data_IF_515093042684
#
_entry.id   IF_515093042684
#
_cell.length_a   1.000
_cell.length_b   1.000
_cell.length_c   1.000
_cell.angle_alpha   90.00
_cell.angle_beta   90.00
_cell.angle_gamma   90.00
#
_symmetry.space_group_name_H-M   'P 1'
#
loop_
_entity.id
_entity.type
_entity.pdbx_description
1 polymer ?
#
# COMPACT_ATOMS: atom_id res chain seq x y z
N UNK A 1 -21.42 18.97 25.51
CA UNK A 1 -22.54 19.81 25.39
C UNK A 1 -23.69 19.20 26.21
N UNK A 2 -24.65 20.01 25.96
CA UNK A 2 -26.59 19.79 26.21
C UNK A 2 -26.95 20.25 24.91
N UNK A 3 -27.97 20.21 24.36
CA UNK A 3 -29.03 20.75 23.36
C UNK A 3 -28.85 22.30 23.79
N UNK A 4 -28.75 23.27 22.24
CA UNK A 4 -28.52 24.66 22.50
C UNK A 4 -27.54 25.22 23.70
N UNK A 5 -26.45 24.24 24.38
CA UNK A 5 -25.08 24.81 24.28
C UNK A 5 -24.23 25.39 24.10
N UNK A 6 -23.48 26.66 24.87
CA UNK A 6 -22.29 27.33 23.62
C UNK A 6 -21.37 27.32 24.80
N UNK A 7 -20.27 27.04 23.96
CA UNK A 7 -19.06 27.44 25.21
C UNK A 7 -18.55 28.59 24.88
N UNK A 8 -19.16 30.03 25.52
CA UNK A 8 -18.64 31.39 25.04
C UNK A 8 -17.06 31.98 25.20
N UNK A 9 -16.94 31.15 26.73
CA UNK A 9 -15.96 31.67 26.81
C UNK A 9 -14.45 30.72 26.09
N UNK A 10 -14.97 29.84 25.08
CA UNK A 10 -13.81 28.73 24.52
C UNK A 10 -13.48 29.96 22.70
N UNK A 11 -13.32 30.74 22.27
CA UNK A 11 -13.36 31.25 20.92
C UNK A 11 -12.49 29.95 20.47
N UNK A 12 -12.69 29.69 18.96
CA UNK A 12 -12.05 28.55 18.12
C UNK A 12 -11.87 29.62 17.07
N UNK A 13 -11.03 29.16 15.92
CA UNK A 13 -10.52 29.60 14.52
C UNK A 13 -10.45 28.55 13.93
N UNK A 14 -11.17 28.48 12.82
CA UNK A 14 -10.44 27.03 11.91
C UNK A 14 -10.81 27.71 10.69
N UNK A 15 -10.45 26.87 9.70
CA UNK A 15 -10.38 27.23 8.24
C UNK A 15 -10.67 25.44 7.18
N UNK A 16 -11.52 25.72 6.36
CA UNK A 16 -11.78 24.46 5.65
C UNK A 16 -12.68 24.68 4.72
N UNK A 17 -13.16 23.57 3.70
CA UNK A 17 -14.04 23.31 2.50
C UNK A 17 -15.47 23.28 2.64
N UNK A 18 -16.23 24.03 2.21
CA UNK A 18 -17.79 23.76 2.17
C UNK A 18 -18.11 22.67 1.35
N UNK A 19 -18.80 21.50 1.93
CA UNK A 19 -19.31 20.13 1.50
C UNK A 19 -20.62 20.42 1.19
N UNK A 20 -21.54 20.40 2.39
CA UNK A 20 -22.52 20.71 1.72
C UNK A 20 -23.15 22.65 2.70
N UNK A 21 -24.10 22.76 2.01
CA UNK A 21 -24.69 23.87 2.65
C UNK A 21 -26.39 24.22 2.84
N UNK A 22 -26.68 24.38 4.11
CA UNK A 22 -28.35 24.03 4.09
C UNK A 22 -28.78 25.91 4.97
N UNK A 23 -29.97 26.54 3.97
CA UNK A 23 -30.47 27.46 4.53
C UNK A 23 -32.03 27.49 5.18
N UNK A 24 -31.72 27.53 6.82
CA UNK A 24 -33.24 27.87 7.00
C UNK A 24 -33.93 29.17 7.09
N UNK A 25 -34.45 29.80 5.89
CA UNK A 25 -34.11 31.16 5.85
C UNK A 25 -33.16 32.44 5.33
N UNK A 26 -33.22 33.69 5.55
CA UNK A 26 -32.13 34.30 5.17
C UNK A 26 -31.22 34.72 6.54
N UNK A 27 -31.89 34.27 7.74
CA UNK A 27 -30.84 34.33 8.76
C UNK A 27 -30.59 33.65 9.71
N UNK A 28 -30.29 32.26 9.08
CA UNK A 28 -29.75 31.28 9.67
C UNK A 28 -29.59 30.04 8.17
N UNK A 29 -28.10 29.80 8.17
CA UNK A 29 -27.41 29.25 7.63
C UNK A 29 -26.34 28.23 8.18
N UNK A 30 -26.17 27.25 7.44
CA UNK A 30 -25.75 26.01 7.97
C UNK A 30 -24.52 25.06 7.29
N UNK A 31 -22.96 24.70 7.23
CA UNK A 31 -22.37 24.42 6.54
C UNK A 31 -21.60 23.31 7.39
N UNK A 32 -21.22 22.06 6.06
CA UNK A 32 -20.58 20.90 6.70
C UNK A 32 -19.43 21.54 6.32
N UNK A 33 -18.07 21.39 7.03
CA UNK A 33 -16.92 22.14 6.90
C UNK A 33 -16.28 21.15 6.53
N UNK A 34 -15.10 20.66 5.90
CA UNK A 34 -14.49 19.52 5.83
C UNK A 34 -12.97 20.02 5.87
N UNK A 35 -12.00 19.74 7.90
CA UNK A 35 -10.95 20.22 7.46
C UNK A 35 -9.40 19.09 7.56
N UNK A 36 -8.83 18.73 7.31
CA UNK A 36 -7.94 17.49 7.56
C UNK A 36 -8.85 15.73 7.51
N UNK A 37 -9.79 16.20 6.81
CA UNK A 37 -10.63 15.17 6.55
C UNK A 37 -11.85 14.52 7.79
N UNK A 38 -11.67 15.84 8.52
CA UNK A 38 -12.63 15.69 9.68
C UNK A 38 -13.61 16.63 9.22
N UNK A 39 -15.04 16.28 9.67
CA UNK A 39 -16.25 17.22 9.31
C UNK A 39 -16.90 17.82 10.44
N UNK A 40 -17.11 18.87 10.52
CA UNK A 40 -18.15 19.63 11.34
C UNK A 40 -18.82 21.16 10.53
N UNK A 41 -19.89 21.35 11.39
CA UNK A 41 -21.45 21.37 11.28
C UNK A 41 -20.71 22.84 11.97
N UNK A 42 -21.22 24.69 11.15
CA UNK A 42 -20.98 25.64 11.07
C UNK A 42 -22.36 25.80 10.93
N UNK A 43 -22.71 26.47 12.37
CA UNK A 43 -24.12 27.55 12.32
C UNK A 43 -24.11 28.95 12.37
N UNK A 44 -23.97 29.45 11.33
CA UNK A 44 -23.80 31.03 11.56
C UNK A 44 -25.38 31.87 11.40
N UNK A 45 -25.69 32.66 12.54
CA UNK A 45 -26.71 33.14 12.35
C UNK A 45 -26.95 35.00 12.14
N UNK A 46 -27.17 35.64 11.82
CA UNK A 46 -27.35 36.60 11.67
C UNK A 46 -27.44 37.37 13.44
N UNK A 47 -28.15 36.97 14.50
CA UNK A 47 -28.04 37.56 15.67
C UNK A 47 -27.18 37.61 15.93
N UNK A 48 -26.14 36.72 16.17
CA UNK A 48 -25.07 36.29 16.69
C UNK A 48 -23.63 36.49 15.72
N UNK A 49 -23.54 37.27 14.78
CA UNK A 49 -22.69 37.38 14.07
C UNK A 49 -22.00 38.58 14.69
N UNK A 50 -20.85 39.16 14.44
CA UNK A 50 -20.40 40.63 14.72
C UNK A 50 -21.10 41.36 13.91
N UNK A 51 -20.99 41.53 12.68
CA UNK A 51 -21.92 42.20 11.82
C UNK A 51 -22.72 41.88 11.30
N UNK A 52 -24.33 41.95 11.75
CA UNK A 52 -25.71 41.38 11.31
C UNK A 52 -25.94 41.97 9.67
N UNK A 53 -25.64 43.22 9.66
CA UNK A 53 -25.85 44.02 8.54
C UNK A 53 -25.38 43.72 7.17
N UNK A 54 -24.19 43.43 7.51
CA UNK A 54 -23.47 42.23 6.03
C UNK A 54 -23.48 40.93 5.96
N UNK A 55 -24.38 40.36 7.04
CA UNK A 55 -24.57 38.83 7.26
C UNK A 55 -25.59 38.29 6.10
N UNK A 56 -26.25 38.61 5.19
CA UNK A 56 -26.70 38.48 3.78
C UNK A 56 -25.67 38.12 2.56
N UNK A 57 -25.05 39.29 2.74
CA UNK A 57 -23.57 39.53 1.47
C UNK A 57 -22.91 38.95 2.06
N UNK A 58 -22.36 38.26 3.02
CA UNK A 58 -21.07 37.69 3.45
C UNK A 58 -21.44 36.14 3.37
N UNK A 59 -22.60 35.82 2.92
CA UNK A 59 -23.19 34.32 2.87
C UNK A 59 -24.34 33.95 1.59
N UNK A 60 -24.30 34.69 0.81
CA UNK A 60 -25.39 35.38 -0.44
C UNK A 60 -24.03 34.33 -1.77
N UNK A 61 -22.84 34.72 -1.46
CA UNK A 61 -21.83 34.10 -2.19
C UNK A 61 -21.35 33.18 -2.02
N UNK A 62 -20.97 32.60 -0.76
CA UNK A 62 -20.49 31.15 -0.39
C UNK A 62 -21.46 29.69 -1.14
N UNK A 63 -20.38 29.00 -1.61
CA UNK A 63 -20.83 27.51 -2.39
C UNK A 63 -20.10 26.79 -2.28
N UNK A 64 -20.84 25.28 -2.63
CA UNK A 64 -19.58 24.27 -1.82
C UNK A 64 -18.64 24.46 -2.77
N UNK A 65 -17.62 23.86 -1.81
CA UNK A 65 -15.95 24.01 -2.63
C UNK A 65 -15.56 24.85 -2.04
N UNK A 66 -15.96 26.47 -1.42
CA UNK A 66 -15.38 27.64 -1.48
C UNK A 66 -14.30 26.87 -0.02
N UNK A 67 -13.29 27.18 0.38
CA UNK A 67 -12.39 27.50 1.34
C UNK A 67 -13.19 28.39 1.92
N UNK A 68 -13.26 28.49 3.49
CA UNK A 68 -13.78 29.72 4.16
C UNK A 68 -12.79 29.20 5.80
N UNK A 69 -12.73 30.50 6.44
CA UNK A 69 -12.19 31.05 7.52
C UNK A 69 -14.05 31.15 8.37
N UNK A 70 -13.40 30.40 9.51
CA UNK A 70 -14.72 30.69 10.77
C UNK A 70 -14.03 31.18 12.36
N UNK A 71 -14.50 32.13 12.30
CA UNK A 71 -14.34 32.47 14.20
C UNK A 71 -15.95 32.58 15.10
N UNK A 72 -15.67 31.79 15.84
CA UNK A 72 -17.01 31.47 17.12
C UNK A 72 -16.41 30.11 17.97
N UNK A 73 -17.69 29.84 18.67
CA UNK A 73 -17.77 29.17 19.64
C UNK A 73 -17.82 27.72 19.46
N UNK A 74 -17.62 26.60 20.22
CA UNK A 74 -18.03 25.55 20.43
C UNK A 74 -19.44 24.98 21.08
N UNK A 75 -20.42 24.66 19.67
CA UNK A 75 -21.83 24.58 21.02
C UNK A 75 -22.62 23.42 20.05
N UNK A 76 -23.50 23.30 20.64
CA UNK A 76 -24.40 22.24 20.66
C UNK A 76 -25.84 22.74 19.82
N UNK A 77 -26.20 22.51 18.41
CA UNK A 77 -27.73 22.49 18.36
C UNK A 77 -28.64 22.19 19.05
N UNK A 78 -29.87 23.06 18.69
CA UNK A 78 -31.11 22.08 19.47
C UNK A 78 -32.37 22.57 18.12
N UNK A 79 -32.13 21.27 17.79
CA UNK A 79 -33.45 21.39 16.80
C UNK A 79 -34.73 21.28 17.52
N UNK A 80 -35.91 22.06 16.21
CA UNK A 80 -36.98 22.40 17.13
C UNK A 80 -37.75 21.09 16.77
N UNK A 81 -37.19 20.07 15.98
CA UNK A 81 -37.88 18.77 15.60
C UNK A 81 -38.51 17.85 17.32
N UNK A 82 -39.96 18.07 16.75
CA UNK A 82 -40.83 17.34 17.78
C UNK A 82 -40.52 15.93 18.24
N UNK A 83 -39.62 15.40 17.28
CA UNK A 83 -38.39 13.73 17.62
C UNK A 83 -37.99 13.86 19.58
N UNK A 84 -38.30 13.01 20.71
CA UNK A 84 -37.81 13.23 21.54
C UNK A 84 -36.18 12.53 21.66
N UNK A 85 -35.61 12.42 20.49
CA UNK A 85 -34.76 12.11 20.23
C UNK A 85 -33.24 12.66 19.42
N UNK A 86 -33.85 13.97 19.47
CA UNK A 86 -33.03 15.57 18.66
C UNK A 86 -31.51 15.87 19.49
N UNK A 87 -30.78 14.91 19.23
CA UNK A 87 -29.68 15.10 20.50
C UNK A 87 -28.87 16.53 20.00
N UNK A 88 -28.82 17.30 18.84
CA UNK A 88 -28.92 18.33 18.04
C UNK A 88 -27.20 17.81 18.29
N UNK A 89 -26.24 18.11 17.18
CA UNK A 89 -25.17 18.43 16.42
C UNK A 89 -24.21 19.02 16.78
N UNK A 90 -22.76 18.59 17.22
CA UNK A 90 -21.90 19.40 17.92
C UNK A 90 -20.90 20.15 16.52
N UNK A 91 -21.35 21.82 16.53
CA UNK A 91 -21.48 22.72 15.76
C UNK A 91 -20.56 23.71 16.14
N UNK A 92 -19.63 24.54 14.94
CA UNK A 92 -19.28 25.87 15.47
C UNK A 92 -20.55 27.02 15.29
N UNK A 93 -20.67 27.41 16.64
CA UNK A 93 -21.55 28.24 16.40
C UNK A 93 -20.69 30.00 15.92
N UNK A 94 -20.96 30.17 14.44
CA UNK A 94 -20.28 31.25 14.04
C UNK A 94 -20.72 32.84 14.60
N UNK A 95 -19.37 33.52 14.93
CA UNK A 95 -19.36 35.01 14.87
C UNK A 95 -19.16 35.56 13.55
N UNK A 96 -18.11 35.09 12.80
CA UNK A 96 -17.20 35.49 11.60
C UNK A 96 -17.46 34.53 10.61
N UNK A 97 -17.86 34.74 9.24
CA UNK A 97 -17.78 33.47 8.32
C UNK A 97 -16.65 34.39 7.08
N UNK A 98 -15.79 34.03 6.92
CA UNK A 98 -14.63 34.87 5.92
C UNK A 98 -14.37 33.84 4.65
N UNK A 99 -14.58 33.97 3.35
CA UNK A 99 -14.29 33.70 1.75
C UNK A 99 -12.65 33.98 1.86
N UNK A 100 -12.47 32.41 2.38
CA UNK A 100 -10.61 32.69 2.03
C UNK A 100 -10.13 32.39 0.50
N UNK A 101 -10.89 31.51 -0.40
CA UNK A 101 -10.44 31.20 -1.19
C UNK A 101 -11.84 30.52 -1.97
N UNK A 102 -12.36 31.31 -3.16
CA UNK A 102 -13.53 30.62 -4.11
C UNK A 102 -12.88 29.55 -4.65
N UNK A 103 -14.36 28.68 -4.83
CA UNK A 103 -14.20 27.34 -5.64
C UNK A 103 -14.61 27.69 -7.19
N UNK A 104 -14.25 27.97 -8.09
CA UNK A 104 -14.45 28.41 -9.37
C UNK A 104 -15.10 26.89 -10.20
N UNK A 105 -15.02 25.83 -9.90
CA UNK A 105 -15.25 24.91 -10.56
C UNK A 105 -15.84 23.93 -10.15
N UNK A 106 -17.39 23.51 -10.23
CA UNK A 106 -18.30 22.91 -9.49
C UNK A 106 -17.62 21.39 -9.03
N UNK A 107 -18.09 21.21 -7.74
CA UNK A 107 -17.48 19.59 -7.29
C UNK A 107 -18.31 19.30 -7.58
N UNK A 108 -18.03 17.59 -8.31
CA UNK A 108 -19.11 16.28 -8.32
C UNK A 108 -20.06 16.24 -6.97
N UNK A 109 -20.89 15.70 -7.19
CA UNK A 109 -22.17 15.74 -6.38
C UNK A 109 -22.45 13.90 -5.91
N UNK A 110 -23.26 13.99 -4.96
CA UNK A 110 -23.93 12.66 -4.80
C UNK A 110 -24.79 11.89 -6.02
N UNK A 111 -25.33 13.05 -7.17
CA UNK A 111 -26.06 12.89 -8.43
C UNK A 111 -25.11 12.20 -9.17
N UNK A 112 -24.15 12.82 -9.81
CA UNK A 112 -22.90 13.16 -10.48
C UNK A 112 -21.73 12.47 -9.86
N UNK A 113 -21.16 11.61 -9.36
CA UNK A 113 -20.43 10.92 -8.31
C UNK A 113 -19.04 10.84 -8.99
N UNK A 114 -17.63 10.80 -8.77
CA UNK A 114 -16.74 11.07 -9.25
C UNK A 114 -16.10 9.75 -8.78
N UNK A 115 -16.19 8.52 -9.95
CA UNK A 115 -15.95 6.87 -9.80
C UNK A 115 -14.72 6.25 -11.17
N UNK A 116 -15.16 7.43 -12.07
CA UNK A 116 -14.32 6.60 -12.71
C UNK A 116 -12.63 6.69 -12.82
N UNK A 117 -12.16 5.65 -12.87
CA UNK A 117 -10.91 5.20 -12.50
C UNK A 117 -9.85 5.96 -12.84
N UNK A 118 -9.75 6.43 -14.40
CA UNK A 118 -8.99 6.78 -14.98
C UNK A 118 -9.12 8.48 -14.82
N UNK A 119 -10.67 9.08 -14.82
CA UNK A 119 -10.75 10.37 -14.08
C UNK A 119 -9.67 10.90 -12.68
N UNK A 120 -10.02 9.62 -11.65
CA UNK A 120 -9.56 9.81 -10.55
C UNK A 120 -8.18 10.07 -10.39
N UNK A 121 -7.18 9.34 -11.34
CA UNK A 121 -5.83 8.89 -11.75
C UNK A 121 -5.31 10.37 -11.81
N UNK A 122 -6.33 11.12 -13.59
CA UNK A 122 -5.68 12.37 -13.89
C UNK A 122 -6.28 13.84 -13.22
N UNK A 123 -7.25 13.32 -12.21
CA UNK A 123 -7.62 14.44 -11.55
C UNK A 123 -7.38 14.33 -9.85
N UNK A 124 -6.41 13.88 -9.67
CA UNK A 124 -6.05 13.26 -8.16
C UNK A 124 -6.40 14.76 -7.32
N UNK A 125 -6.41 15.73 -7.17
CA UNK A 125 -6.95 16.86 -6.41
C UNK A 125 -8.34 16.41 -5.83
N UNK A 126 -9.53 15.84 -7.04
CA UNK A 126 -10.67 15.89 -7.08
C UNK A 126 -10.75 15.09 -6.12
N UNK A 127 -10.42 13.64 -6.79
CA UNK A 127 -10.65 12.40 -5.76
C UNK A 127 -10.21 12.93 -4.55
N UNK A 128 -9.38 13.25 -4.06
CA UNK A 128 -8.82 13.36 -2.61
C UNK A 128 -9.56 14.44 -1.69
N UNK A 129 -10.54 15.26 -2.51
CA UNK A 129 -11.86 16.20 -2.13
C UNK A 129 -12.74 15.31 -1.69
N UNK A 130 -12.84 14.36 -2.79
CA UNK A 130 -14.28 13.53 -3.05
C UNK A 130 -14.41 12.27 -2.14
N UNK A 131 -13.19 11.68 -2.15
CA UNK A 131 -13.22 10.28 -1.78
C UNK A 131 -11.85 9.68 -0.50
N UNK A 132 -12.60 9.81 0.64
CA UNK A 132 -11.74 9.24 1.81
C UNK A 132 -11.40 8.58 1.80
N UNK A 133 -11.68 6.91 1.24
CA UNK A 133 -10.36 6.16 0.69
C UNK A 133 -9.47 6.65 -0.08
N UNK A 134 -9.26 7.33 -0.84
CA UNK A 134 -8.10 7.92 -1.31
C UNK A 134 -7.26 8.54 -0.43
N UNK A 135 -7.80 9.71 0.31
CA UNK A 135 -7.15 9.74 1.07
C UNK A 135 -6.39 9.12 2.25
N UNK A 136 -7.06 8.69 2.83
CA UNK A 136 -6.57 7.72 3.88
C UNK A 136 -6.02 6.31 3.07
N UNK A 137 -5.63 5.80 1.90
CA UNK A 137 -4.94 5.56 1.56
C UNK A 137 -3.72 5.65 1.12
N UNK A 138 -2.78 6.83 0.85
CA UNK A 138 -1.78 7.78 1.53
C UNK A 138 -1.52 7.99 2.47
N UNK A 139 -2.44 8.08 3.16
CA UNK A 139 -2.05 7.98 4.92
C UNK A 139 -1.73 6.79 5.52
N UNK A 140 -2.50 5.87 5.02
CA UNK A 140 -1.65 4.25 5.24
C UNK A 140 -0.56 4.00 4.73
N UNK A 141 -0.43 4.60 3.31
CA UNK A 141 1.11 4.19 2.86
C UNK A 141 2.22 5.10 3.46
N UNK A 142 2.04 6.32 4.35
CA UNK A 142 2.95 6.87 5.10
C UNK A 142 3.28 6.19 5.94
N UNK A 143 2.36 5.74 6.83
CA UNK A 143 2.41 5.05 8.15
C UNK A 143 2.94 3.77 7.85
N UNK A 144 2.79 2.88 7.28
CA UNK A 144 3.33 1.35 6.23
C UNK A 144 5.46 1.77 6.28
N UNK A 145 5.55 2.90 5.35
CA UNK A 145 6.25 3.36 5.46
C UNK A 145 7.37 3.77 6.69
N UNK A 146 7.10 4.56 7.32
CA UNK A 146 7.53 5.18 8.32
C UNK A 146 7.30 3.90 9.75
N UNK A 147 6.48 2.85 9.85
CA UNK A 147 6.93 1.80 10.74
C UNK A 147 7.92 0.90 9.70
N UNK A 148 8.20 0.36 8.42
CA UNK A 148 9.25 -0.13 8.31
C UNK A 148 10.43 0.56 8.96
N UNK A 149 10.67 1.42 8.25
CA UNK A 149 12.00 2.67 8.62
C UNK A 149 12.23 2.06 10.39
N UNK A 150 11.07 2.60 11.14
CA UNK A 150 11.05 2.76 12.46
C UNK A 150 11.57 1.10 13.27
N UNK A 151 11.55 0.08 12.67
CA UNK A 151 11.28 -1.26 13.08
C UNK A 151 12.41 -1.87 12.53
N UNK A 152 13.37 -1.24 11.58
CA UNK A 152 14.71 -1.60 11.11
C UNK A 152 15.78 -0.89 11.75
N UNK A 153 15.17 0.37 11.37
CA UNK A 153 16.38 0.91 13.06
C UNK A 153 16.31 0.81 14.38
N UNK A 154 15.53 0.75 14.70
CA UNK A 154 15.46 0.37 15.69
C UNK A 154 16.22 -1.53 16.22
N UNK A 155 16.96 -2.16 15.18
CA UNK A 155 17.24 -3.35 14.89
C UNK A 155 18.66 -3.05 14.25
N UNK A 156 19.09 -1.96 14.50
CA UNK A 156 20.51 -1.39 13.88
C UNK A 156 21.01 -1.44 12.63
N UNK A 157 19.61 -1.58 11.68
CA UNK A 157 19.90 -1.51 10.42
C UNK A 157 20.21 -0.08 9.97
N UNK A 158 21.02 0.55 9.10
CA UNK A 158 21.09 1.28 8.54
C UNK A 158 20.86 1.95 7.24
N UNK A 159 20.02 3.03 7.17
CA UNK A 159 18.93 3.24 5.96
C UNK A 159 20.12 4.13 5.07
N UNK A 160 20.08 3.24 4.19
CA UNK A 160 21.32 3.94 2.53
C UNK A 160 20.29 4.44 1.35
N UNK A 161 21.21 5.61 0.33
CA UNK A 161 20.41 5.43 -0.26
C UNK A 161 21.63 4.98 -1.65
N UNK A 162 21.08 4.66 -2.51
CA UNK A 162 22.17 3.94 -3.78
C UNK A 162 21.47 4.39 -4.96
N UNK A 163 22.46 4.54 -6.03
CA UNK A 163 22.30 5.70 -7.22
C UNK A 163 20.80 4.69 -8.17
N UNK A 164 19.94 5.59 -8.74
CA UNK A 164 19.10 5.20 -9.06
C UNK A 164 19.08 4.80 -11.04
N UNK A 165 20.54 5.92 -11.15
CA UNK A 165 20.73 5.28 -12.77
C UNK A 165 22.37 4.93 -12.55
N UNK A 166 22.69 4.13 -13.79
CA UNK A 166 23.84 2.93 -13.68
C UNK A 166 24.24 3.05 -14.94
N UNK A 167 25.00 2.41 -15.51
CA UNK A 167 26.04 1.94 -16.63
C UNK A 167 25.13 0.79 -17.24
N UNK A 168 25.02 -0.16 -16.03
CA UNK A 168 24.88 -1.64 -15.58
C UNK A 168 23.34 -1.80 -15.42
N UNK A 169 22.37 -2.20 -15.86
CA UNK A 169 21.28 -2.85 -15.18
C UNK A 169 21.63 -4.05 -14.75
N UNK A 170 21.30 -4.42 -13.13
CA UNK A 170 21.23 -5.74 -12.70
C UNK A 170 20.85 -5.23 -11.46
N UNK A 171 21.09 -6.99 -10.67
CA UNK A 171 19.88 -7.28 -9.58
C UNK A 171 18.43 -7.77 -9.31
N UNK A 172 18.33 -7.73 -10.92
CA UNK A 172 16.68 -8.26 -10.67
C UNK A 172 16.52 -8.84 -12.36
N UNK A 173 15.80 -9.68 -12.64
CA UNK A 173 15.68 -10.34 -14.19
C UNK A 173 13.97 -9.35 -14.62
N UNK A 174 14.40 -7.86 -15.02
CA UNK A 174 13.98 -7.66 -15.48
C UNK A 174 14.38 -6.54 -16.59
N UNK A 175 12.92 -5.85 -17.49
CA UNK A 175 13.78 -4.82 -19.05
C UNK A 175 13.63 -3.41 -18.36
N UNK A 176 15.27 -3.04 -17.99
CA UNK A 176 15.63 -1.20 -17.66
C UNK A 176 14.76 -0.35 -18.57
N UNK A 177 14.48 0.59 -17.94
CA UNK A 177 14.71 1.87 -18.94
C UNK A 177 16.01 2.36 -19.40
N UNK A 178 16.12 3.24 -20.30
CA UNK A 178 17.09 3.54 -20.82
C UNK A 178 17.29 5.23 -20.30
N UNK A 179 18.18 5.72 -20.46
CA UNK A 179 17.92 7.15 -20.61
C UNK A 179 20.11 7.71 -20.95
N UNK A 180 19.84 8.82 -21.17
CA UNK A 180 21.59 9.18 -21.80
C UNK A 180 21.94 10.27 -21.46
N UNK A 181 23.08 10.31 -20.64
CA UNK A 181 23.93 11.34 -20.32
C UNK A 181 24.65 12.18 -21.29
N UNK A 182 24.12 13.58 -21.52
CA UNK A 182 24.52 14.87 -22.50
C UNK A 182 25.94 14.77 -22.39
N UNK A 183 26.28 15.18 -21.60
CA UNK A 183 27.91 15.44 -21.30
C UNK A 183 28.74 14.25 -21.15
N UNK A 184 28.34 12.95 -20.76
CA UNK A 184 28.92 11.84 -21.35
C UNK A 184 29.06 11.09 -22.52
N UNK A 185 28.31 11.51 -22.96
CA UNK A 185 27.94 10.77 -24.33
C UNK A 185 26.98 9.40 -24.36
N UNK A 186 26.96 8.73 -23.26
CA UNK A 186 26.80 7.62 -22.54
C UNK A 186 25.57 7.04 -22.42
N UNK A 187 24.99 5.90 -22.53
CA UNK A 187 23.40 5.44 -22.06
C UNK A 187 23.89 5.15 -20.99
N UNK A 188 22.64 5.27 -19.84
CA UNK A 188 22.76 4.95 -18.77
C UNK A 188 21.68 4.08 -18.34
N UNK A 189 21.18 3.30 -16.96
CA UNK A 189 19.96 2.43 -17.47
C UNK A 189 19.02 2.77 -15.96
N UNK A 190 17.85 3.21 -15.67
CA UNK A 190 17.09 2.80 -14.48
C UNK A 190 17.33 2.17 -13.40
N UNK A 191 17.75 2.05 -12.31
CA UNK A 191 17.53 0.98 -11.60
C UNK A 191 16.59 -0.16 -11.58
N UNK A 192 16.98 -1.49 -11.80
CA UNK A 192 15.49 -2.68 -11.73
C UNK A 192 15.65 -2.77 -10.13
N UNK A 193 16.62 -2.84 -9.63
CA UNK A 193 16.92 -3.16 -7.73
C UNK A 193 17.83 -2.38 -7.32
N UNK A 194 17.94 -2.14 -6.20
CA UNK A 194 19.13 -1.49 -5.33
C UNK A 194 20.20 -2.90 -5.22
N UNK A 195 19.73 -4.30 -5.42
CA UNK A 195 20.35 -5.20 -4.75
C UNK A 195 22.19 -5.86 -4.54
N UNK A 196 22.83 -4.81 -6.22
CA UNK A 196 24.06 -5.10 -6.40
C UNK A 196 24.82 -3.81 -5.18
N UNK A 197 24.19 -2.62 -5.48
CA UNK A 197 25.07 -1.64 -4.05
C UNK A 197 24.60 -2.15 -2.68
N UNK A 198 23.49 -2.73 -2.18
CA UNK A 198 23.57 -2.94 -0.70
C UNK A 198 24.51 -3.87 -0.54
N UNK A 199 24.55 -5.17 -1.50
CA UNK A 199 25.57 -6.16 -1.54
C UNK A 199 27.20 -5.51 -1.11
N UNK A 200 27.54 -4.51 -2.12
CA UNK A 200 28.94 -3.65 -1.69
C UNK A 200 28.89 -3.00 -0.61
N UNK A 201 27.88 -2.77 -0.09
CA UNK A 201 27.88 -1.60 1.23
C UNK A 201 28.23 -2.64 2.61
N UNK A 202 27.25 -4.00 2.35
CA UNK A 202 27.68 -5.13 3.34
C UNK A 202 29.41 -6.34 2.80
N UNK A 203 29.79 -6.31 1.95
CA UNK A 203 31.33 -6.69 1.85
C UNK A 203 32.21 -5.24 2.24
N UNK A 204 31.85 -4.02 2.54
CA UNK A 204 32.50 -2.86 2.97
C UNK A 204 32.22 -3.07 3.98
N UNK A 205 31.51 -4.26 4.74
CA UNK A 205 31.32 -3.86 6.23
C UNK A 205 30.46 -3.32 6.94
N UNK A 206 29.51 -3.02 6.27
CA UNK A 206 28.20 -2.41 6.59
C UNK A 206 27.20 -3.82 6.96
N UNK A 207 27.22 -4.16 8.33
CA UNK A 207 26.78 -5.62 8.34
C UNK A 207 25.07 -5.65 8.43
N UNK A 208 24.27 -4.47 8.52
CA UNK A 208 22.76 -4.38 8.43
C UNK A 208 22.60 -2.98 7.74
N UNK A 209 21.80 -3.07 6.64
CA UNK A 209 21.74 -2.12 5.86
C UNK A 209 20.34 -2.47 5.07
N UNK A 210 19.85 -0.75 4.92
CA UNK A 210 18.43 -1.31 4.08
C UNK A 210 18.04 0.04 2.92
N UNK A 211 17.21 0.31 2.28
CA UNK A 211 17.04 1.26 1.24
C UNK A 211 15.59 1.19 1.24
N UNK A 212 14.40 1.79 1.00
CA UNK A 212 13.16 2.18 1.24
C UNK A 212 13.26 2.80 -0.50
N UNK A 213 13.03 2.75 -1.63
CA UNK A 213 13.34 3.67 -2.97
C UNK A 213 12.68 3.07 -4.13
N UNK A 214 12.50 4.00 -5.42
CA UNK A 214 11.74 3.52 -6.38
C UNK A 214 12.61 2.48 -7.57
N UNK A 215 11.56 1.82 -7.71
CA UNK A 215 12.85 0.79 -9.09
C UNK A 215 11.33 0.91 -9.96
N UNK A 216 12.43 0.64 -11.33
CA UNK A 216 11.72 0.96 -12.34
C UNK A 216 12.04 -0.37 -13.24
N UNK A 217 11.41 -0.84 -13.97
CA UNK A 217 10.93 -1.88 -14.77
C UNK A 217 9.96 -1.61 -16.11
N UNK A 218 10.83 -1.43 -17.12
CA UNK A 218 10.13 -1.61 -18.61
C UNK A 218 9.15 -2.77 -18.99
N UNK A 219 8.05 -3.27 -18.49
CA UNK A 219 7.53 -4.27 -18.50
C UNK A 219 5.77 -3.90 -18.79
N UNK A 220 5.34 -4.91 -18.66
CA UNK A 220 3.79 -4.78 -19.20
C UNK A 220 3.22 -3.95 -17.24
N UNK A 221 2.44 -3.42 -17.63
CA UNK A 221 1.63 -2.66 -16.83
C UNK A 221 0.24 -3.37 -16.63
N UNK A 222 -0.07 -3.93 -15.44
CA UNK A 222 -1.78 -4.49 -15.05
C UNK A 222 -1.86 -4.10 -13.39
N UNK A 223 -3.00 -4.68 -13.23
CA UNK A 223 -3.76 -5.01 -11.57
C UNK A 223 -2.92 -4.64 -10.64
N UNK A 224 -1.40 -5.18 -10.35
CA UNK A 224 -0.20 -5.25 -9.50
C UNK A 224 1.08 -4.85 -10.06
N UNK A 225 1.40 -4.40 -11.65
CA UNK A 225 2.71 -3.92 -11.58
C UNK A 225 2.56 -2.94 -12.13
N UNK A 226 3.20 -1.68 -11.87
CA UNK A 226 3.48 -0.59 -12.63
C UNK A 226 5.09 -0.21 -12.95
N UNK A 227 5.64 0.31 -14.00
CA UNK A 227 6.59 0.29 -14.38
C UNK A 227 7.89 1.35 -13.37
N UNK A 228 6.96 1.92 -12.44
CA UNK A 228 7.72 2.98 -11.51
C UNK A 228 6.80 2.28 -9.56
N UNK A 229 7.47 1.58 -8.99
CA UNK A 229 6.94 1.34 -7.51
C UNK A 229 8.52 1.18 -6.43
N UNK A 230 7.79 1.23 -5.42
CA UNK A 230 8.82 0.76 -4.38
C UNK A 230 8.49 -0.33 -3.62
N UNK A 231 10.61 -0.28 -3.61
CA UNK A 231 10.15 -1.12 -2.32
C UNK A 231 10.97 -1.10 -1.43
N UNK A 232 10.87 -2.15 -0.36
CA UNK A 232 12.12 -1.95 0.71
C UNK A 232 12.87 -3.13 0.38
N UNK A 233 14.66 -3.38 0.31
CA UNK A 233 15.19 -3.59 0.67
C UNK A 233 15.79 -4.19 1.67
N UNK A 234 16.53 -5.20 2.52
CA UNK A 234 17.19 -4.79 3.53
C UNK A 234 18.24 -6.32 3.65
N UNK A 235 19.82 -6.16 3.88
CA UNK A 235 20.76 -6.99 3.87
C UNK A 235 20.92 -7.28 5.31
N UNK A 236 21.44 -7.93 6.04
CA UNK A 236 22.34 -8.49 6.85
C UNK A 236 23.03 -9.90 7.33
N UNK A 237 24.09 -9.37 7.56
CA UNK A 237 25.20 -10.32 7.77
C UNK A 237 25.15 -10.99 8.72
N UNK A 238 25.77 -12.23 8.47
CA UNK A 238 25.67 -13.14 9.68
C UNK A 238 24.35 -14.26 9.94
N UNK A 239 23.20 -13.52 9.54
CA UNK A 239 21.95 -13.91 9.79
C UNK A 239 21.73 -15.12 8.99
N UNK A 240 21.04 -16.15 9.15
CA UNK A 240 20.50 -17.37 7.99
C UNK A 240 19.20 -16.85 8.39
N UNK A 241 18.38 -17.79 6.86
CA UNK A 241 16.72 -17.86 6.27
C UNK A 241 16.13 -17.87 7.14
N UNK A 242 16.50 -18.87 8.33
CA UNK A 242 15.39 -18.76 9.77
C UNK A 242 15.51 -16.93 10.24
N UNK A 243 16.46 -16.77 10.27
CA UNK A 243 16.41 -15.09 11.02
C UNK A 243 15.56 -14.28 10.12
N UNK A 244 15.89 -14.58 8.68
CA UNK A 244 15.18 -13.19 8.30
C UNK A 244 13.70 -13.87 8.15
N UNK A 245 13.32 -14.98 7.61
CA UNK A 245 11.89 -15.24 7.92
C UNK A 245 11.50 -14.65 9.56
N UNK A 246 11.69 -14.95 10.41
CA UNK A 246 11.47 -14.32 11.41
C UNK A 246 11.10 -12.96 11.66
N UNK A 247 11.96 -12.13 11.12
CA UNK A 247 12.10 -10.94 11.04
C UNK A 247 10.84 -10.24 10.42
N UNK A 248 10.85 -10.80 9.11
CA UNK A 248 9.96 -10.75 8.03
C UNK A 248 8.65 -10.73 8.75
N UNK A 249 8.07 -11.95 9.47
CA UNK A 249 7.10 -12.18 9.90
C UNK A 249 6.88 -11.22 11.03
N UNK A 250 7.35 -11.12 11.82
CA UNK A 250 7.62 -10.27 13.26
C UNK A 250 7.24 -8.75 12.74
N UNK A 251 7.82 -8.48 11.93
CA UNK A 251 8.02 -6.44 10.92
C UNK A 251 6.31 -6.52 10.35
N UNK A 252 5.88 -7.34 9.69
CA UNK A 252 5.02 -7.52 8.97
C UNK A 252 3.95 -7.48 10.03
N UNK A 253 3.17 -8.45 10.49
CA UNK A 253 2.64 -8.81 11.40
C UNK A 253 1.90 -7.57 12.31
N UNK A 254 3.63 -7.26 13.01
CA UNK A 254 3.46 -6.10 13.81
C UNK A 254 3.26 -4.94 12.61
N UNK A 255 3.13 -4.70 12.04
CA UNK A 255 3.29 -3.06 11.27
C UNK A 255 1.53 -2.91 10.73
N UNK A 256 0.75 -4.45 10.85
CA UNK A 256 -0.67 -4.45 10.43
C UNK A 256 -1.19 -4.71 12.17
N UNK A 257 -0.89 -4.74 12.78
CA UNK A 257 -1.71 -4.30 13.57
C UNK A 257 -1.18 -2.92 14.72
N UNK A 258 -0.25 -2.26 14.31
CA UNK A 258 0.19 -1.24 14.12
C UNK A 258 -0.81 0.37 13.22
N UNK A 259 -1.02 -0.09 11.97
CA UNK A 259 -1.78 0.37 11.03
C UNK A 259 -3.51 0.28 11.57
N UNK A 260 -3.37 -0.86 11.83
CA UNK A 260 -5.21 -1.52 11.63
C UNK A 260 -5.83 -1.07 12.95
N UNK A 261 -4.71 -1.68 14.00
CA UNK A 261 -5.27 -2.16 15.20
C UNK A 261 -5.41 -2.95 15.82
N UNK A 262 -5.24 -4.39 14.97
CA UNK A 262 -5.75 -5.83 14.99
C UNK A 262 -4.36 -6.23 14.55
N UNK A 263 -5.00 -7.89 14.11
CA UNK A 263 -4.14 -8.85 13.19
C UNK A 263 -5.20 -9.25 12.24
N UNK A 264 -6.52 -8.52 12.12
CA UNK A 264 -7.44 -9.16 11.24
C UNK A 264 -7.65 -8.08 9.54
N UNK A 265 -7.71 -8.26 8.75
CA UNK A 265 -8.09 -7.32 7.73
C UNK A 265 -8.86 -7.86 6.64
N UNK A 266 -9.44 -7.12 5.78
CA UNK A 266 -10.59 -7.44 5.11
C UNK A 266 -10.23 -6.82 3.47
N UNK A 267 -9.42 -8.08 2.60
CA UNK A 267 -9.42 -7.08 1.44
C UNK A 267 -10.71 -7.68 0.19
N UNK A 268 -11.14 -6.44 -0.52
CA UNK A 268 -11.88 -6.56 -1.13
C UNK A 268 -11.55 -6.81 -2.75
N UNK A 269 -11.16 -7.90 -3.25
CA UNK A 269 -11.14 -8.17 -5.27
C UNK A 269 -11.87 -7.34 -5.81
N UNK A 270 -11.28 -7.06 -6.92
CA UNK A 270 -11.63 -6.29 -7.94
C UNK A 270 -12.94 -7.10 -8.31
N UNK A 271 -12.63 -8.81 -8.08
CA UNK A 271 -14.05 -9.72 -8.73
C UNK A 271 -15.26 -9.60 -7.81
N UNK A 272 -14.78 -8.63 -6.33
CA UNK A 272 -16.14 -8.92 -6.00
C UNK A 272 -15.86 -9.68 -4.22
N UNK A 273 -15.35 -10.24 -4.45
CA UNK A 273 -14.53 -11.18 -3.39
C UNK A 273 -14.24 -10.72 -2.00
N UNK A 274 -14.54 -10.92 -0.95
CA UNK A 274 -13.70 -10.65 0.07
C UNK A 274 -13.12 -12.01 0.75
N UNK A 275 -11.48 -11.61 1.02
CA UNK A 275 -10.54 -12.00 1.71
C UNK A 275 -10.44 -11.70 3.16
N UNK A 276 -10.49 -12.64 3.81
CA UNK A 276 -10.38 -12.16 5.21
C UNK A 276 -8.78 -12.83 5.95
N UNK A 277 -7.95 -11.96 6.26
CA UNK A 277 -7.05 -12.02 6.27
C UNK A 277 -6.33 -12.05 7.77
N UNK A 278 -5.76 -12.99 8.14
CA UNK A 278 -5.48 -12.94 9.45
C UNK A 278 -3.57 -12.75 10.01
N UNK A 279 -3.75 -11.95 10.42
CA UNK A 279 -1.86 -12.29 10.04
C UNK A 279 -0.87 -12.19 11.75
N UNK A 280 -1.53 -12.96 12.50
CA UNK A 280 -0.98 -13.18 13.44
C UNK A 280 -0.12 -14.12 13.37
N UNK A 281 0.77 -14.34 14.26
CA UNK A 281 2.07 -15.50 14.34
C UNK A 281 1.36 -16.35 15.18
N UNK A 282 2.32 -17.74 14.50
CA UNK A 282 3.08 -18.26 13.35
C UNK A 282 2.15 -18.21 11.89
N UNK A 283 2.79 -18.10 11.19
CA UNK A 283 2.63 -17.83 9.71
C UNK A 283 2.52 -19.55 8.97
N UNK A 284 1.84 -19.81 8.14
CA UNK A 284 1.85 -20.87 7.42
C UNK A 284 3.42 -20.52 6.80
N UNK A 285 3.80 -21.91 6.87
CA UNK A 285 5.47 -22.63 6.16
C UNK A 285 5.14 -23.79 5.06
N UNK A 286 5.71 -23.91 4.25
CA UNK A 286 4.61 -24.63 2.89
C UNK A 286 5.94 -25.11 2.13
N UNK A 287 6.60 -26.51 2.42
CA UNK A 287 8.06 -26.69 1.64
C UNK A 287 7.15 -26.95 -0.35
N UNK A 288 7.57 -26.29 -1.28
CA UNK A 288 7.27 -26.61 -2.12
C UNK A 288 7.11 -27.71 -2.83
N UNK A 289 8.03 -28.62 -2.91
CA UNK A 289 8.39 -29.95 -3.52
C UNK A 289 6.98 -30.66 -3.06
N UNK A 290 7.41 -30.96 -1.49
CA UNK A 290 6.15 -31.96 -0.99
C UNK A 290 5.02 -31.27 -1.24
N UNK A 291 4.47 -30.21 -1.21
CA UNK A 291 3.04 -29.88 -0.97
C UNK A 291 2.79 -29.70 -2.49
N UNK A 292 3.62 -29.79 -3.62
CA UNK A 292 3.52 -30.05 -5.32
C UNK A 292 3.11 -31.62 -4.92
N UNK A 293 3.97 -32.51 -4.67
CA UNK A 293 3.36 -33.82 -4.48
C UNK A 293 1.93 -34.19 -3.94
N UNK A 294 1.78 -33.45 -2.94
CA UNK A 294 0.31 -33.70 -2.18
C UNK A 294 -0.89 -33.41 -3.01
N UNK A 295 -0.50 -32.19 -3.80
CA UNK A 295 -1.45 -31.66 -4.78
C UNK A 295 -2.10 -32.43 -5.86
N UNK A 296 -0.68 -32.92 -6.18
CA UNK A 296 -0.96 -33.52 -7.32
C UNK A 296 -1.24 -34.76 -7.65
N UNK A 297 -0.46 -35.63 -6.51
CA UNK A 297 -0.65 -37.40 -6.28
C UNK A 297 0.26 -37.88 -6.84
N UNK A 298 1.51 -37.21 -7.31
CA UNK A 298 3.12 -37.85 -7.17
C UNK A 298 3.97 -37.78 -6.56
N UNK A 299 4.90 -38.36 -6.70
CA UNK A 299 6.06 -38.25 -6.72
C UNK A 299 7.22 -37.51 -7.43
N UNK A 300 7.95 -36.22 -6.83
CA UNK A 300 8.99 -35.75 -7.60
C UNK A 300 10.13 -36.27 -7.59
N UNK A 301 11.03 -36.62 -8.68
CA UNK A 301 12.64 -36.91 -8.29
C UNK A 301 13.30 -35.89 -7.24
N UNK A 302 14.15 -36.23 -6.66
CA UNK A 302 15.19 -35.74 -5.76
C UNK A 302 15.46 -34.34 -6.22
N UNK A 303 15.47 -33.57 -5.32
CA UNK A 303 16.13 -32.00 -5.68
C UNK A 303 17.18 -31.55 -6.67
N UNK A 304 18.35 -32.50 -6.11
CA UNK A 304 19.59 -33.01 -7.34
C UNK A 304 19.12 -33.24 -8.48
N UNK A 305 17.73 -33.54 -8.67
CA UNK A 305 17.68 -34.15 -10.18
C UNK A 305 16.84 -33.26 -10.79
N UNK A 306 16.14 -32.78 -10.14
CA UNK A 306 15.02 -31.68 -10.75
C UNK A 306 15.44 -30.90 -11.64
N UNK A 307 16.82 -30.49 -12.44
CA UNK A 307 17.34 -30.27 -13.76
C UNK A 307 17.35 -31.02 -14.70
N UNK A 308 17.17 -32.11 -14.46
CA UNK A 308 17.32 -33.53 -15.85
C UNK A 308 16.10 -33.32 -16.62
N UNK A 309 17.16 -33.76 -18.15
CA UNK A 309 15.71 -33.59 -18.91
C UNK A 309 14.85 -35.42 -18.80
N UNK A 310 14.96 -36.35 -17.87
CA UNK A 310 13.88 -36.87 -17.49
C UNK A 310 12.67 -35.79 -16.67
N UNK A 311 13.08 -35.36 -15.93
CA UNK A 311 12.35 -34.33 -14.88
C UNK A 311 11.65 -33.37 -15.85
N UNK A 312 12.39 -33.03 -17.30
CA UNK A 312 11.36 -32.40 -17.98
C UNK A 312 10.38 -33.01 -18.99
N UNK A 313 10.47 -34.21 -19.16
CA UNK A 313 9.63 -35.04 -19.78
C UNK A 313 8.16 -35.81 -18.68
N UNK A 314 8.71 -35.68 -17.41
CA UNK A 314 7.44 -35.80 -16.59
C UNK A 314 6.71 -34.42 -16.17
N UNK A 315 7.14 -33.15 -16.29
CA UNK A 315 6.71 -32.12 -15.74
C UNK A 315 5.91 -31.77 -17.14
N UNK A 316 6.25 -31.74 -18.43
CA UNK A 316 5.01 -32.10 -19.36
C UNK A 316 4.26 -32.67 -19.60
N UNK A 317 4.52 -33.97 -19.35
CA UNK A 317 3.32 -34.92 -18.77
C UNK A 317 1.96 -34.82 -17.64
N UNK A 318 2.63 -34.09 -16.74
CA UNK A 318 1.70 -33.48 -15.29
C UNK A 318 1.20 -32.60 -16.12
N UNK A 319 1.41 -31.82 -16.64
CA UNK A 319 0.78 -30.22 -17.60
C UNK A 319 -0.03 -30.73 -18.59
N UNK A 320 0.64 -31.84 -19.47
CA UNK A 320 -1.05 -32.01 -20.07
C UNK A 320 -1.70 -33.42 -19.62
N UNK A 321 -1.52 -33.77 -18.41
CA UNK A 321 -2.61 -35.06 -17.73
C UNK A 321 -3.51 -33.60 -16.87
N UNK A 322 -3.38 -32.67 -16.58
CA UNK A 322 -3.76 -31.59 -15.58
C UNK A 322 -4.61 -30.27 -16.82
N UNK A 323 -3.96 -30.38 -17.71
CA UNK A 323 -4.63 -29.76 -18.85
C UNK A 323 -4.08 -28.35 -18.77
N UNK A 324 -2.86 -27.87 -17.98
CA UNK A 324 -2.22 -26.68 -17.16
C UNK A 324 -1.58 -25.70 -18.91
N UNK A 325 -2.00 -25.18 -18.90
CA UNK A 325 -1.28 -24.28 -20.58
C UNK A 325 0.22 -23.64 -19.59
N UNK A 326 0.93 -23.63 -20.54
CA UNK A 326 2.64 -23.15 -19.97
C UNK A 326 3.41 -22.77 -21.00
N UNK A 327 3.70 -21.51 -21.37
CA UNK A 327 3.97 -20.64 -22.29
C UNK A 327 5.21 -21.11 -22.78
N UNK A 328 5.76 -21.38 -23.98
CA UNK A 328 7.50 -22.24 -24.26
C UNK A 328 8.24 -20.72 -23.82
N UNK A 329 9.51 -20.92 -23.55
CA UNK A 329 10.49 -21.88 -23.35
C UNK A 329 9.74 -22.87 -22.10
N UNK A 330 9.67 -24.45 -22.71
CA UNK A 330 8.95 -25.29 -21.25
C UNK A 330 10.55 -26.07 -20.93
N UNK A 331 11.16 -24.90 -19.75
CA UNK A 331 11.89 -25.14 -18.78
C UNK A 331 11.56 -26.14 -17.76
N UNK A 332 11.94 -26.58 -16.77
CA UNK A 332 12.22 -27.40 -15.74
C UNK A 332 11.24 -25.94 -14.37
N UNK A 333 12.21 -25.33 -14.47
CA UNK A 333 11.87 -24.13 -13.60
C UNK A 333 10.23 -23.17 -14.19
N UNK A 334 10.45 -22.58 -15.60
CA UNK A 334 8.86 -22.23 -15.73
C UNK A 334 7.74 -23.28 -15.42
N UNK A 335 8.34 -24.84 -16.20
CA UNK A 335 6.64 -25.38 -15.33
C UNK A 335 6.70 -25.09 -14.00
N UNK A 336 7.61 -25.57 -13.38
CA UNK A 336 7.77 -25.73 -11.50
C UNK A 336 6.98 -24.45 -11.01
N UNK A 337 7.38 -23.37 -11.74
CA UNK A 337 6.92 -22.50 -11.17
C UNK A 337 5.20 -22.06 -11.80
N UNK A 338 4.69 -22.41 -12.80
CA UNK A 338 3.10 -22.68 -13.46
C UNK A 338 2.71 -23.38 -12.37
N UNK A 339 3.11 -24.98 -12.07
CA UNK A 339 2.03 -25.76 -11.28
C UNK A 339 2.52 -25.02 -9.60
N UNK A 340 3.39 -24.14 -9.32
CA UNK A 340 3.08 -23.47 -7.70
C UNK A 340 2.25 -22.25 -7.99
N UNK A 341 1.97 -21.54 -9.15
CA UNK A 341 1.26 -20.35 -8.85
C UNK A 341 -0.37 -21.54 -9.41
N UNK A 342 -0.40 -22.52 -9.76
CA UNK A 342 -1.80 -23.08 -9.85
C UNK A 342 -2.27 -23.52 -8.66
N UNK A 343 -1.55 -24.89 -8.08
CA UNK A 343 -1.52 -25.41 -6.87
C UNK A 343 -1.22 -24.49 -4.92
N UNK A 344 -0.79 -24.25 -4.83
CA UNK A 344 0.61 -23.64 -3.70
C UNK A 344 -0.06 -22.19 -4.00
N UNK A 345 -0.19 -21.03 -4.68
CA UNK A 345 -0.35 -19.63 -4.47
C UNK A 345 -1.88 -19.24 -3.97
N UNK A 346 -2.40 -20.36 -4.78
CA UNK A 346 -3.98 -20.01 -5.13
C UNK A 346 -4.58 -20.41 -3.74
N UNK A 347 -3.67 -21.42 -2.62
CA UNK A 347 -3.94 -21.37 -1.40
C UNK A 347 -3.78 -20.47 -0.61
N UNK A 348 -3.21 -19.57 -0.80
CA UNK A 348 -1.99 -18.64 0.21
C UNK A 348 -3.08 -17.53 0.95
N UNK A 349 -4.32 -17.87 1.32
CA UNK A 349 -5.40 -16.31 1.45
C UNK A 349 -4.77 -15.56 2.39
N UNK A 350 -4.05 -16.75 4.10
CA UNK A 350 -3.41 -16.10 4.53
C UNK A 350 -2.08 -16.24 4.69
N UNK A 351 -1.11 -15.38 5.55
CA UNK A 351 -0.14 -14.80 5.02
C UNK A 351 0.80 -16.54 5.28
N UNK A 352 1.52 -16.83 4.49
CA UNK A 352 2.19 -17.74 3.77
C UNK A 352 3.38 -18.15 3.26
N UNK A 353 4.22 -18.76 4.26
CA UNK A 353 5.81 -18.92 3.71
C UNK A 353 5.93 -19.71 2.74
N UNK A 354 6.39 -19.82 1.14
CA UNK A 354 6.91 -20.71 0.15
C UNK A 354 8.52 -21.21 0.16
N UNK A 355 8.56 -22.33 0.93
CA UNK A 355 10.35 -22.51 1.30
C UNK A 355 10.57 -23.60 0.17
N UNK A 356 12.32 -24.08 0.02
CA UNK A 356 12.94 -24.91 -0.44
C UNK A 356 12.69 -25.08 -2.14
N UNK A 357 12.97 -23.50 -2.71
CA UNK A 357 12.50 -23.62 -3.47
C UNK A 357 14.19 -24.65 -4.38
N UNK A 358 13.70 -24.73 -5.71
CA UNK A 358 15.22 -25.57 -6.04
C UNK A 358 16.11 -24.99 -6.98
N UNK A 359 17.01 -25.36 -6.74
CA UNK A 359 18.18 -24.35 -7.66
C UNK A 359 17.93 -23.78 -8.83
N UNK A 360 17.53 -24.59 -9.87
CA UNK A 360 17.04 -23.73 -11.00
C UNK A 360 16.08 -23.23 -11.79
N UNK A 361 15.37 -22.85 -9.99
CA UNK A 361 14.48 -21.45 -10.40
C UNK A 361 15.21 -20.59 -9.52
N UNK A 362 16.42 -20.69 -8.58
CA UNK A 362 17.04 -19.26 -8.25
C UNK A 362 18.22 -19.88 -7.83
N UNK A 363 19.33 -19.38 -9.46
CA UNK A 363 20.91 -19.89 -9.48
C UNK A 363 21.43 -18.69 -8.36
N UNK A 364 21.57 -17.36 -8.09
CA UNK A 364 22.40 -16.58 -7.40
C UNK A 364 21.94 -16.87 -6.05
N UNK A 365 20.42 -18.03 -5.61
CA UNK A 365 20.26 -18.28 -4.18
C UNK A 365 21.73 -19.58 -3.53
N UNK A 366 22.01 -18.91 -2.22
CA UNK A 366 22.65 -19.88 -1.53
C UNK A 366 22.43 -21.48 -1.68
N UNK A 367 22.90 -22.69 -1.81
CA UNK A 367 22.24 -23.84 -1.64
C UNK A 367 22.04 -24.32 -0.08
N UNK A 368 20.77 -24.63 -0.09
CA UNK A 368 20.43 -25.68 1.02
C UNK A 368 21.43 -26.40 1.74
N UNK A 369 21.32 -25.94 2.85
CA UNK A 369 22.45 -26.93 3.95
C UNK A 369 22.41 -28.34 4.18
N UNK A 370 21.08 -28.84 4.11
CA UNK A 370 20.94 -30.57 4.07
C UNK A 370 19.94 -30.77 3.19
N UNK A 371 19.67 -30.08 2.17
CA UNK A 371 18.72 -30.95 1.01
C UNK A 371 19.31 -30.34 -0.13
N UNK A 372 19.86 -31.14 -0.65
CA UNK A 372 20.71 -30.67 -2.22
C UNK A 372 19.67 -31.25 -3.37
N UNK A 373 20.15 -29.87 -4.37
CA UNK A 373 19.04 -29.64 -5.23
C UNK A 373 18.41 -28.52 -4.60
N UNK A 374 17.83 -27.89 -3.57
CA UNK A 374 17.39 -27.06 -2.68
C UNK A 374 18.32 -25.77 -2.81
N UNK A 375 17.44 -24.63 -2.48
CA UNK A 375 18.08 -23.49 -1.87
C UNK A 375 17.27 -22.60 -0.88
N UNK A 376 18.25 -21.97 0.09
CA UNK A 376 17.93 -21.15 1.25
C UNK A 376 17.18 -19.69 0.45
N UNK A 377 16.30 -19.97 0.51
CA UNK A 377 14.78 -19.22 -0.14
C UNK A 377 13.65 -19.10 0.23
N UNK A 378 13.09 -17.81 0.48
CA UNK A 378 11.14 -18.30 0.56
C UNK A 378 10.86 -17.02 -0.10
N UNK A 379 9.70 -17.27 -0.25
CA UNK A 379 8.64 -15.80 -0.87
C UNK A 379 7.36 -16.08 0.45
N UNK A 380 6.90 -14.98 0.73
CA UNK A 380 6.17 -15.11 1.21
C UNK A 380 4.44 -14.34 0.16
N UNK A 381 3.43 -15.03 0.89
CA UNK A 381 2.50 -14.90 -0.35
C UNK A 381 1.18 -14.91 0.36
N UNK A 382 0.27 -13.31 0.63
CA UNK A 382 -0.85 -13.20 0.92
C UNK A 382 -2.06 -12.73 -0.10
N UNK A 383 -3.54 -13.33 -0.14
CA UNK A 383 -4.28 -12.93 -0.74
C UNK A 383 -3.78 -13.68 -2.34
N UNK A 384 -3.12 -14.60 -2.40
CA UNK A 384 -2.30 -15.40 -4.05
C UNK A 384 -1.54 -14.83 -4.12
N UNK A 385 -0.93 -13.12 -3.81
CA UNK A 385 0.13 -12.07 -3.84
C UNK A 385 0.81 -11.99 -3.47
N UNK A 386 2.37 -12.20 -4.30
CA UNK A 386 3.95 -12.42 -3.20
C UNK A 386 4.05 -10.80 -3.10
N UNK A 387 4.36 -10.99 -1.42
CA UNK A 387 4.76 -9.49 -0.72
C UNK A 387 5.64 -9.20 -0.25
N UNK A 388 6.19 -10.29 -0.41
CA UNK A 388 8.10 -10.11 0.30
C UNK A 388 8.82 -12.05 -0.51
N UNK A 389 9.93 -11.40 -1.08
CA UNK A 389 11.02 -12.45 -1.68
C UNK A 389 12.51 -12.46 -0.75
N UNK A 390 12.89 -13.50 -0.31
CA UNK A 390 14.10 -13.64 0.04
C UNK A 390 14.90 -14.62 -0.79
N UNK A 391 16.25 -13.72 -1.29
CA UNK A 391 17.44 -14.52 -2.53
C UNK A 391 18.57 -14.11 -1.47
N UNK A 392 18.94 -15.62 -0.64
CA UNK A 392 20.04 -15.71 0.12
C UNK A 392 21.23 -15.77 -0.98
N UNK A 393 22.13 -14.60 -0.86
CA UNK A 393 23.28 -14.74 -1.99
C UNK A 393 24.02 -15.47 -1.93
N UNK A 394 24.71 -16.37 -2.70
CA UNK A 394 25.95 -17.31 -2.55
C UNK A 394 27.15 -15.97 -2.70
N UNK A 395 27.39 -15.97 -0.93
CA UNK A 395 29.02 -15.27 -0.56
C UNK A 395 29.80 -16.60 -1.18
N UNK A 396 30.45 -16.86 -2.32
CA UNK A 396 32.07 -17.24 -2.63
C UNK A 396 33.01 -16.28 -2.00
N UNK A 397 33.47 -16.55 -0.74
CA UNK A 397 34.83 -15.71 -0.30
C UNK A 397 36.23 -16.19 -1.06
#
# INVERSE_FOLDING_TARGET
LKPGETLKDVPIHLGGRIITQRAAGSKLKFYDVKCEGIMIQIMAQSDLASNPESFTAQHENLQRGDIIGVIGNPGRTSPKSRAAEAKGELSVIATEVVLLTPCLQLLPTTKYPFKDKEERFRKRFVDLIMNDASRNTLITRTKIVKYISDYLDNRGFLQVQTPMMNKIAGGATAKPFKTYHNELGMDLFMRIAPELYLKMLVVGGLDRVYEIGRQFRNEGIDLTHNPEFTTCEFYWAYADMYDVLELTEDMVSGLVKAVTGGYETELNTQTGEVYKVNWSKPWRRVEMIPALEEALGVTFPPGDQLHTQETNDFLKKILEEKKIECTPPLTNARMLDKLVGEYIEETCINPTFIIGHPQMMSPLAKYHRSKPGLCERFEAFVCKKEIVRLTFPFCHV
#
